data_IF_313109374842
#
_entry.id   IF_313109374842
#
_cell.length_a   1.000
_cell.length_b   1.000
_cell.length_c   1.000
_cell.angle_alpha   90.00
_cell.angle_beta   90.00
_cell.angle_gamma   90.00
#
_symmetry.space_group_name_H-M   'P 1'
#
loop_
_entity.id
_entity.type
_entity.pdbx_description
1 polymer ?
#
# COMPACT_ATOMS: atom_id res chain seq x y z
N UNK A 1 47.33 -2.60 39.13
CA UNK A 1 45.89 -2.58 39.52
C UNK A 1 45.31 -1.35 37.69
N UNK A 2 44.94 -2.85 36.93
CA UNK A 2 44.53 -2.07 35.36
C UNK A 2 43.05 -2.34 35.33
N UNK A 3 42.69 -0.88 34.79
CA UNK A 3 41.34 0.06 34.47
C UNK A 3 40.72 -0.92 33.72
N UNK A 4 39.94 -2.16 33.45
CA UNK A 4 39.08 -2.72 32.41
C UNK A 4 37.80 -1.55 32.46
N UNK A 5 38.05 -0.23 31.70
CA UNK A 5 37.02 -0.13 30.95
C UNK A 5 36.89 0.50 29.42
N UNK A 6 36.55 -0.14 28.97
CA UNK A 6 36.39 0.22 27.39
C UNK A 6 35.69 -0.71 26.27
N UNK A 7 34.86 -1.45 26.84
CA UNK A 7 33.81 -1.99 25.85
C UNK A 7 32.52 -2.17 25.45
N UNK A 8 31.60 -1.26 26.74
CA UNK A 8 30.61 -1.13 26.51
C UNK A 8 29.95 0.52 26.10
N UNK A 9 31.00 1.56 25.79
CA UNK A 9 31.60 2.14 25.15
C UNK A 9 30.95 2.23 23.54
N UNK A 10 31.93 1.32 22.63
CA UNK A 10 31.62 1.23 21.46
C UNK A 10 30.63 0.55 20.96
N UNK A 11 29.51 -0.15 21.76
CA UNK A 11 28.46 -0.93 21.22
C UNK A 11 27.68 0.48 21.35
N UNK A 12 27.57 1.76 22.16
CA UNK A 12 26.62 2.95 22.33
C UNK A 12 26.43 3.25 20.78
N UNK A 13 27.18 3.70 20.16
CA UNK A 13 27.07 4.28 18.98
C UNK A 13 26.29 3.29 17.23
N UNK A 14 26.82 2.17 17.70
CA UNK A 14 26.00 1.23 16.62
C UNK A 14 24.55 1.10 16.59
N UNK A 15 23.98 1.68 18.09
CA UNK A 15 22.07 2.15 17.49
C UNK A 15 21.87 3.14 17.34
N UNK A 16 22.90 3.36 15.93
CA UNK A 16 21.69 4.33 15.03
C UNK A 16 20.30 4.07 15.00
N UNK A 17 19.41 4.94 15.76
CA UNK A 17 17.86 4.46 15.64
C UNK A 17 17.45 4.50 14.79
N UNK A 18 17.83 3.59 13.71
CA UNK A 18 16.86 3.77 12.27
C UNK A 18 16.24 4.78 12.38
N UNK A 19 16.29 5.52 11.32
CA UNK A 19 14.98 6.45 11.62
C UNK A 19 13.65 5.98 11.21
N UNK A 20 12.97 6.26 12.21
CA UNK A 20 10.83 5.52 12.15
C UNK A 20 10.85 5.96 10.48
N UNK A 21 10.43 5.42 9.48
CA UNK A 21 9.57 6.41 8.95
C UNK A 21 8.27 6.61 9.58
N UNK A 22 8.82 8.02 9.19
CA UNK A 22 7.26 8.92 9.51
C UNK A 22 6.50 9.43 8.76
N UNK A 23 6.70 10.00 7.90
CA UNK A 23 6.22 10.32 6.21
C UNK A 23 6.75 9.49 5.40
N UNK A 24 6.09 9.03 4.00
CA UNK A 24 6.11 8.69 2.73
C UNK A 24 5.19 9.13 1.79
N UNK A 25 6.00 9.83 0.88
CA UNK A 25 5.16 10.90 -0.53
C UNK A 25 5.66 10.54 -1.58
N UNK A 26 4.42 10.00 -2.69
CA UNK A 26 5.27 10.14 -3.78
C UNK A 26 4.38 10.95 -4.52
N UNK A 27 5.70 10.75 -6.20
CA UNK A 27 5.06 12.16 -7.05
C UNK A 27 5.45 11.97 -8.55
N UNK A 28 4.86 12.88 -9.26
CA UNK A 28 4.88 12.44 -10.44
C UNK A 28 6.59 12.63 -11.13
N UNK A 29 7.12 12.43 -10.49
CA UNK A 29 8.42 12.50 -10.80
C UNK A 29 9.31 10.88 -10.34
N UNK A 30 8.49 9.93 -10.74
CA UNK A 30 8.37 8.85 -10.41
C UNK A 30 9.07 8.32 -9.59
N UNK A 31 9.21 9.19 -8.38
CA UNK A 31 10.07 8.97 -6.71
C UNK A 31 9.01 8.39 -5.62
N UNK A 32 9.36 7.79 -4.89
CA UNK A 32 8.76 7.78 -3.59
C UNK A 32 9.84 8.21 -2.28
N UNK A 33 9.48 9.44 -1.30
CA UNK A 33 10.43 9.74 -0.68
C UNK A 33 10.22 9.63 0.77
N UNK A 34 11.06 9.79 1.59
CA UNK A 34 11.05 9.32 3.11
C UNK A 34 11.82 10.35 3.91
N UNK A 35 10.88 10.33 4.73
CA UNK A 35 10.72 12.31 5.58
C UNK A 35 10.78 11.83 7.25
N UNK A 36 11.91 12.65 8.10
CA UNK A 36 11.83 12.72 9.05
C UNK A 36 10.19 14.09 9.48
N UNK A 37 9.29 13.33 9.64
CA UNK A 37 8.19 13.94 9.69
C UNK A 37 8.69 15.76 10.53
N UNK A 38 9.52 15.64 11.73
CA UNK A 38 9.49 16.77 12.69
C UNK A 38 10.90 18.03 12.05
N UNK A 39 11.40 16.90 11.54
CA UNK A 39 12.99 18.02 10.26
C UNK A 39 12.17 18.16 9.08
N UNK A 40 11.44 17.72 8.55
CA UNK A 40 11.37 18.08 7.53
C UNK A 40 12.16 16.91 6.40
N UNK A 41 13.52 16.41 6.78
CA UNK A 41 14.37 16.04 6.07
C UNK A 41 14.04 14.44 5.59
N UNK A 42 14.14 14.80 4.04
CA UNK A 42 14.44 13.94 3.18
C UNK A 42 15.55 12.80 3.21
N UNK A 43 15.62 11.75 3.86
CA UNK A 43 16.85 10.47 4.55
C UNK A 43 16.63 9.52 3.09
N UNK A 44 15.99 9.21 2.62
CA UNK A 44 15.07 8.22 1.45
C UNK A 44 14.65 8.23 0.05
N UNK A 45 15.37 8.43 -1.06
CA UNK A 45 14.63 8.63 -2.36
C UNK A 45 14.89 6.90 -2.95
N UNK A 46 13.40 6.33 -3.37
CA UNK A 46 13.77 5.54 -4.39
C UNK A 46 12.70 5.57 -5.49
N UNK A 47 13.99 5.42 -6.49
CA UNK A 47 13.30 5.77 -8.09
C UNK A 47 12.34 4.48 -8.29
N UNK A 48 11.10 4.63 -8.66
CA UNK A 48 10.06 3.73 -8.68
C UNK A 48 9.67 3.45 -10.45
N UNK A 49 10.22 2.55 -10.97
CA UNK A 49 10.41 2.63 -12.21
C UNK A 49 9.73 2.20 -13.30
N UNK A 50 8.01 2.03 -12.71
CA UNK A 50 7.26 1.74 -14.09
C UNK A 50 6.33 2.88 -14.35
N UNK A 51 5.88 3.93 -13.40
CA UNK A 51 5.37 5.34 -14.31
C UNK A 51 5.40 6.49 -12.60
N UNK A 52 4.42 6.70 -12.46
CA UNK A 52 3.85 7.70 -11.46
C UNK A 52 3.21 6.72 -10.26
N UNK A 53 3.60 6.90 -9.31
CA UNK A 53 2.72 6.09 -8.09
C UNK A 53 1.83 7.22 -7.70
N UNK A 54 0.26 6.43 -7.99
CA UNK A 54 -0.88 7.13 -7.68
C UNK A 54 -1.04 6.90 -6.17
N UNK A 55 -1.18 5.71 -5.39
CA UNK A 55 -1.24 5.57 -4.61
C UNK A 55 0.07 5.21 -3.23
N UNK A 56 0.06 5.52 -2.00
CA UNK A 56 1.24 4.57 -1.15
C UNK A 56 0.06 4.00 -0.14
N UNK A 57 0.24 3.01 0.45
CA UNK A 57 0.13 2.48 2.15
C UNK A 57 1.14 1.87 2.65
N UNK A 58 1.21 2.11 4.07
CA UNK A 58 1.85 1.06 5.17
C UNK A 58 1.58 -0.18 5.36
N UNK A 59 1.69 -1.22 5.04
CA UNK A 59 1.13 -3.04 5.66
C UNK A 59 0.76 -2.47 7.22
N UNK A 60 -0.02 -3.25 7.46
CA UNK A 60 -0.53 -3.45 8.91
C UNK A 60 0.65 -3.52 10.00
N UNK A 61 1.62 -4.29 9.97
CA UNK A 61 2.72 -4.81 10.53
C UNK A 61 3.82 -3.64 10.67
N UNK A 62 3.71 -2.53 9.63
CA UNK A 62 4.66 -1.60 9.12
C UNK A 62 5.55 -2.01 8.64
N UNK A 63 6.02 -3.25 8.01
CA UNK A 63 6.83 -3.63 7.48
C UNK A 63 7.07 -3.44 6.39
N UNK A 64 6.39 -2.86 5.24
CA UNK A 64 5.85 -2.78 3.91
C UNK A 64 5.35 -1.50 3.37
N UNK A 65 5.52 -0.69 2.28
CA UNK A 65 5.35 -0.09 1.62
C UNK A 65 5.34 -0.07 0.31
N UNK A 66 3.05 -0.05 0.17
CA UNK A 66 2.63 -0.53 -0.90
C UNK A 66 2.80 0.91 -1.63
N UNK A 67 2.94 0.79 -2.95
CA UNK A 67 3.35 1.49 -4.65
C UNK A 67 2.34 1.37 -5.33
N UNK A 68 1.66 1.65 -5.65
CA UNK A 68 0.63 1.60 -6.47
C UNK A 68 0.63 2.51 -8.05
N UNK A 69 0.87 1.86 -9.14
CA UNK A 69 1.54 2.87 -10.15
C UNK A 69 0.73 2.48 -11.30
N UNK A 70 0.99 2.20 -12.46
CA UNK A 70 0.73 1.63 -13.54
C UNK A 70 1.71 0.81 -14.65
N UNK A 71 1.04 -0.94 -14.53
CA UNK A 71 0.10 -1.48 -14.19
C UNK A 71 -0.23 -2.04 -12.76
N UNK A 72 1.10 -1.86 -12.46
CA UNK A 72 2.04 -2.89 -10.77
C UNK A 72 1.44 -1.94 -9.50
N UNK A 73 1.73 -3.08 -8.46
CA UNK A 73 1.51 -2.65 -6.84
C UNK A 73 2.93 -3.05 -6.47
N UNK A 74 3.82 -2.59 -5.65
CA UNK A 74 4.98 -2.82 -5.51
C UNK A 74 5.00 -2.91 -4.42
N UNK A 75 5.74 -3.54 -3.47
CA UNK A 75 5.79 -3.69 -2.21
C UNK A 75 7.48 -3.25 -1.83
N UNK A 76 7.82 -2.23 -0.91
CA UNK A 76 9.19 -1.68 -0.61
C UNK A 76 9.18 -2.42 0.82
N UNK A 77 10.47 -2.41 1.47
CA UNK A 77 10.92 -2.62 2.68
C UNK A 77 11.08 -1.49 3.31
N UNK A 78 10.14 -0.95 4.01
CA UNK A 78 10.36 0.16 5.33
C UNK A 78 11.77 0.61 5.77
N UNK A 79 12.04 -0.33 6.18
CA UNK A 79 13.77 -0.79 6.83
C UNK A 79 14.67 -0.88 6.25
N UNK A 80 14.55 -1.61 5.35
CA UNK A 80 15.94 -1.27 3.94
C UNK A 80 16.00 -0.23 3.28
N UNK A 81 17.44 -0.08 3.11
CA UNK A 81 18.09 1.09 1.87
C UNK A 81 18.57 0.60 0.73
N UNK A 82 17.21 -0.88 0.21
CA UNK A 82 17.03 -1.34 -0.65
C UNK A 82 16.37 -0.29 -1.91
N UNK A 83 16.70 0.09 -2.92
CA UNK A 83 15.93 0.47 -4.21
C UNK A 83 14.52 -0.66 -4.69
N UNK A 84 15.48 -1.67 -4.52
CA UNK A 84 14.62 -3.20 -5.44
C UNK A 84 13.23 -3.50 -4.48
N UNK A 85 12.07 -3.63 -5.33
CA UNK A 85 10.75 -3.98 -4.69
C UNK A 85 11.24 -5.40 -4.11
N UNK A 86 10.73 -5.76 -2.81
CA UNK A 86 10.27 -7.02 -2.16
C UNK A 86 9.55 -8.27 -2.37
N UNK A 87 8.79 -7.16 -2.94
CA UNK A 87 7.42 -8.05 -3.76
C UNK A 87 6.87 -7.35 -5.04
N UNK A 88 6.02 -7.98 -6.07
CA UNK A 88 5.33 -7.31 -7.01
C UNK A 88 3.84 -7.95 -7.05
N UNK A 89 2.73 -6.71 -7.75
CA UNK A 89 1.42 -7.69 -7.87
C UNK A 89 1.34 -7.27 -9.14
N UNK A 90 1.20 -8.65 -9.70
CA UNK A 90 1.15 -8.05 -11.41
C UNK A 90 -0.49 -8.39 -11.63
N UNK A 91 -1.41 -7.88 -11.99
CA UNK A 91 -2.57 -8.43 -12.91
C UNK A 91 -3.55 -7.63 -13.09
N UNK A 92 -3.26 -6.42 -12.43
CA UNK A 92 -3.85 -5.05 -13.42
C UNK A 92 -3.42 -4.75 -14.62
N UNK A 93 -4.31 -4.30 -15.50
CA UNK A 93 -4.10 -3.73 -17.02
C UNK A 93 -4.03 -2.09 -17.29
N UNK A 94 -3.95 -1.49 -16.20
CA UNK A 94 -4.22 0.23 -16.48
C UNK A 94 -3.54 0.90 -14.87
N UNK A 95 -3.69 2.39 -15.04
CA UNK A 95 -3.49 3.11 -13.59
C UNK A 95 -4.13 1.80 -12.24
N UNK A 96 -3.85 1.64 -10.98
CA UNK A 96 -4.01 1.00 -10.05
C UNK A 96 -4.35 2.56 -9.05
N UNK A 97 -5.53 2.96 -8.66
CA UNK A 97 -5.84 3.67 -8.10
C UNK A 97 -6.28 4.21 -6.48
N UNK A 98 -5.99 2.89 -6.29
CA UNK A 98 -6.53 2.20 -4.73
C UNK A 98 -5.88 1.25 -4.07
N UNK A 99 -5.47 0.85 -3.31
CA UNK A 99 -4.64 -0.33 -2.52
C UNK A 99 -5.04 0.09 -1.15
N UNK A 100 -5.31 -0.90 -0.34
CA UNK A 100 -5.43 -1.53 1.07
C UNK A 100 -5.57 -2.53 1.84
N UNK A 101 -5.25 -2.92 2.87
CA UNK A 101 -4.84 -4.03 3.80
C UNK A 101 -6.23 -4.17 4.31
N UNK A 102 -6.70 -5.28 4.95
CA UNK A 102 -6.84 -5.78 6.31
C UNK A 102 -5.95 -6.10 7.49
N UNK A 103 -6.89 -5.67 8.23
CA UNK A 103 -5.96 -5.15 9.69
C UNK A 103 -5.15 -6.31 10.06
N UNK A 104 -5.52 -8.00 9.90
CA UNK A 104 -4.26 -8.94 10.02
C UNK A 104 -3.20 -9.36 9.18
N UNK A 105 -3.11 -8.54 7.95
CA UNK A 105 -2.30 -8.09 6.67
C UNK A 105 -2.18 -9.11 6.37
N UNK A 106 -2.94 -10.35 6.02
CA UNK A 106 -3.14 -11.38 4.94
C UNK A 106 -3.97 -10.76 3.64
N UNK A 107 -4.39 -9.94 3.82
CA UNK A 107 -5.68 -9.34 2.60
C UNK A 107 -4.76 -8.44 2.07
N UNK A 108 -4.54 -8.03 0.75
CA UNK A 108 -4.51 -6.71 0.32
C UNK A 108 -5.70 -6.83 -0.78
N UNK A 109 -6.12 -5.17 -1.16
CA UNK A 109 -7.20 -5.08 -1.74
C UNK A 109 -6.40 -4.10 -2.52
N UNK A 110 -7.01 -4.14 -4.11
CA UNK A 110 -6.92 -2.79 -4.80
C UNK A 110 -7.94 -2.57 -6.12
N UNK A 111 -8.01 -1.01 -6.26
CA UNK A 111 -8.91 -0.42 -7.23
C UNK A 111 -7.93 0.02 -8.63
N UNK A 112 -8.87 -0.36 -9.90
CA UNK A 112 -7.97 0.61 -11.17
C UNK A 112 -8.87 0.68 -12.30
N UNK A 113 -8.12 1.88 -13.15
CA UNK A 113 -9.18 2.49 -14.06
C UNK A 113 -9.11 1.23 -15.33
N UNK A 114 -8.45 0.05 -15.18
CA UNK A 114 -8.73 -1.26 -16.15
C UNK A 114 -10.69 -1.32 -15.33
N UNK A 115 -11.25 -1.21 -14.66
CA UNK A 115 -12.34 -1.28 -14.19
C UNK A 115 -12.67 -2.67 -13.19
N UNK A 116 -11.70 -2.91 -12.77
CA UNK A 116 -11.60 -3.88 -11.53
C UNK A 116 -11.58 -3.62 -10.27
N UNK A 117 -12.03 -4.16 -9.27
CA UNK A 117 -11.48 -4.68 -8.01
C UNK A 117 -10.56 -5.62 -7.97
N UNK A 118 -9.58 -5.66 -7.25
CA UNK A 118 -8.69 -7.26 -7.26
C UNK A 118 -8.47 -7.09 -5.52
N UNK A 119 -8.35 -9.00 -5.33
CA UNK A 119 -7.86 -8.79 -4.32
C UNK A 119 -6.84 -10.00 -4.14
N UNK A 120 -6.21 -10.01 -3.40
CA UNK A 120 -4.97 -10.80 -3.61
C UNK A 120 -4.68 -11.47 -1.96
N UNK A 121 -4.23 -12.45 -1.68
CA UNK A 121 -3.62 -13.13 -0.69
C UNK A 121 -2.38 -12.97 -0.09
N UNK A 122 -1.64 -12.64 0.73
CA UNK A 122 -0.28 -11.78 0.64
C UNK A 122 0.48 -13.54 1.33
N UNK A 123 -0.07 -14.83 1.21
CA UNK A 123 0.40 -15.79 2.18
C UNK A 123 0.42 -16.81 0.51
N UNK A 124 -0.38 -16.30 -0.77
CA UNK A 124 -0.28 -16.84 -1.87
C UNK A 124 0.23 -16.05 -3.30
N UNK A 125 0.61 -16.71 -4.08
CA UNK A 125 0.84 -16.69 -4.86
C UNK A 125 -0.36 -15.88 -6.43
N UNK A 126 -0.42 -15.00 -6.84
CA UNK A 126 -1.46 -13.78 -8.07
C UNK A 126 -2.68 -14.01 -7.20
N UNK A 127 -3.72 -12.90 -7.90
CA UNK A 127 -4.77 -12.20 -7.68
C UNK A 127 -5.50 -14.03 -7.28
N UNK A 128 -6.10 -13.86 -6.25
CA UNK A 128 -7.21 -14.75 -5.48
C UNK A 128 -8.77 -14.18 -6.13
N UNK A 129 -9.40 -12.91 -6.21
CA UNK A 129 -10.50 -12.47 -6.76
C UNK A 129 -10.24 -11.48 -7.48
N UNK A 130 -11.25 -11.31 -8.42
CA UNK A 130 -11.31 -10.00 -9.31
C UNK A 130 -13.10 -9.75 -9.50
N UNK A 131 -13.12 -8.72 -9.48
CA UNK A 131 -14.49 -7.76 -9.46
C UNK A 131 -15.07 -6.99 -10.46
N UNK A 132 -15.48 -7.35 -11.34
CA UNK A 132 -15.37 -5.92 -12.60
C UNK A 132 -16.69 -5.00 -11.82
N UNK A 133 -15.96 -3.65 -12.29
CA UNK A 133 -16.52 -2.33 -12.07
C UNK A 133 -17.07 -2.33 -13.46
N UNK A 134 -18.07 -1.25 -13.64
CA UNK A 134 -18.86 -0.85 -14.60
C UNK A 134 -18.09 0.42 -15.46
N UNK A 135 -16.87 0.92 -14.70
CA UNK A 135 -16.24 2.08 -14.79
C UNK A 135 -15.11 1.93 -14.48
N UNK A 136 -13.95 2.93 -14.66
CA UNK A 136 -12.63 2.94 -13.77
C UNK A 136 -13.17 3.40 -12.57
N UNK A 137 -12.49 2.27 -11.22
CA UNK A 137 -12.17 2.43 -10.07
C UNK A 137 -11.48 3.61 -9.45
N UNK A 138 -12.03 4.68 -8.82
CA UNK A 138 -10.91 5.68 -8.20
C UNK A 138 -10.40 5.27 -6.53
N UNK A 139 -11.48 4.93 -6.00
CA UNK A 139 -11.03 4.31 -4.56
C UNK A 139 -11.90 3.41 -4.11
N UNK A 140 -11.34 2.35 -3.05
CA UNK A 140 -11.85 0.99 -2.65
C UNK A 140 -11.25 1.35 -1.24
N UNK A 141 -12.57 1.15 -0.20
CA UNK A 141 -12.40 1.35 1.26
C UNK A 141 -12.65 -0.22 2.09
N UNK A 142 -11.94 -0.41 2.94
CA UNK A 142 -12.34 -1.49 3.72
C UNK A 142 -13.25 -1.51 4.94
N UNK A 143 -14.79 -1.56 5.27
CA UNK A 143 -15.56 -1.33 6.04
C UNK A 143 -14.38 -2.27 7.09
N UNK A 144 -15.39 -1.36 8.83
CA UNK A 144 -14.86 -1.46 9.73
C UNK A 144 -14.93 -2.96 10.22
N UNK A 145 -15.84 -3.74 9.76
CA UNK A 145 -16.30 -4.87 10.06
C UNK A 145 -15.02 -6.14 9.53
N UNK A 146 -14.05 -5.52 8.65
CA UNK A 146 -13.47 -6.58 8.12
C UNK A 146 -13.82 -7.60 7.39
N UNK A 147 -14.73 -6.88 6.42
CA UNK A 147 -15.75 -8.32 5.66
C UNK A 147 -16.12 -7.12 4.38
N UNK A 148 -16.50 -6.74 4.57
CA UNK A 148 -17.30 -5.68 3.11
C UNK A 148 -15.85 -4.44 2.76
N UNK A 149 -15.70 -4.64 1.29
CA UNK A 149 -15.40 -3.34 0.42
C UNK A 149 -16.25 -2.48 -0.01
N UNK A 150 -16.13 -1.02 -0.24
CA UNK A 150 -16.88 -0.24 -0.64
C UNK A 150 -15.68 0.30 -1.63
N UNK A 151 -16.34 0.39 -3.04
CA UNK A 151 -15.44 0.66 -4.09
C UNK A 151 -16.56 1.85 -4.77
N UNK A 152 -15.66 2.93 -4.95
CA UNK A 152 -16.51 4.35 -6.03
C UNK A 152 -15.64 3.98 -7.33
N UNK A 153 -16.42 4.18 -8.46
CA UNK A 153 -16.15 4.08 -9.78
C UNK A 153 -16.91 5.74 -10.53
N UNK A 154 -16.31 5.47 -11.82
CA UNK A 154 -16.06 6.86 -12.29
C UNK A 154 -17.71 7.00 -12.82
N UNK A 155 -18.67 6.21 -12.93
CA UNK A 155 -20.06 6.74 -13.41
C UNK A 155 -20.85 6.77 -11.90
N UNK A 156 -20.46 7.19 -10.83
CA UNK A 156 -20.88 6.96 -9.58
C UNK A 156 -21.62 6.02 -9.12
N UNK A 157 -21.35 4.57 -9.46
CA UNK A 157 -21.90 3.14 -8.61
C UNK A 157 -21.04 3.44 -7.55
N UNK A 158 -21.46 2.72 -6.60
CA UNK A 158 -21.09 2.40 -5.04
C UNK A 158 -21.00 0.76 -4.86
N UNK A 159 -20.60 0.06 -5.72
CA UNK A 159 -20.44 -1.53 -5.38
C UNK A 159 -19.93 -2.08 -4.09
N UNK A 160 -20.64 -2.93 -3.39
CA UNK A 160 -20.03 -2.95 -1.90
C UNK A 160 -19.67 -4.55 -2.15
N UNK A 161 -18.83 -4.99 -2.09
CA UNK A 161 -18.47 -6.65 -1.89
C UNK A 161 -17.80 -7.16 -0.93
N UNK A 162 -18.17 -8.43 -0.44
CA UNK A 162 -17.98 -8.64 0.41
C UNK A 162 -16.62 -10.03 0.15
N UNK A 163 -15.66 -10.03 0.93
CA UNK A 163 -14.88 -11.41 1.15
C UNK A 163 -15.42 -12.89 0.60
N UNK A 164 -16.65 -13.22 1.04
CA UNK A 164 -17.15 -14.43 0.58
C UNK A 164 -18.03 -14.19 -0.77
N UNK A 165 -17.84 -13.27 -1.82
CA UNK A 165 -17.77 -13.35 -2.78
C UNK A 165 -18.78 -12.67 -3.43
N UNK A 166 -19.47 -11.98 -2.50
CA UNK A 166 -21.34 -11.65 -2.57
C UNK A 166 -21.43 -10.01 -2.77
N UNK A 167 -21.86 -9.82 -4.32
CA UNK A 167 -22.32 -8.55 -4.45
C UNK A 167 -23.38 -8.03 -3.96
N UNK A 168 -23.27 -6.48 -2.62
CA UNK A 168 -24.18 -6.02 -2.64
C UNK A 168 -24.19 -5.22 -2.79
N UNK A 169 -25.23 -4.85 -3.94
CA UNK A 169 -25.45 -3.29 -4.10
C UNK A 169 -25.97 -2.53 -3.64
N UNK A 170 -25.41 -1.69 -2.38
CA UNK A 170 -26.31 -0.46 -2.26
C UNK A 170 -27.04 0.22 -2.70
N UNK A 171 -27.62 0.37 -3.17
CA UNK A 171 -28.67 1.23 -3.86
C UNK A 171 -29.53 2.47 -3.09
N UNK A 172 -28.57 3.78 -2.66
CA UNK A 172 -29.04 4.80 -1.71
C UNK A 172 -30.07 5.36 -2.68
N UNK A 173 -31.43 4.21 -2.15
CA UNK A 173 -32.39 5.09 -2.41
C UNK A 173 -32.50 6.44 -2.09
N UNK A 174 -32.51 7.77 -3.12
CA UNK A 174 -33.29 9.03 -2.76
C UNK A 174 -34.48 8.58 -2.81
N UNK A 175 -34.95 8.30 -1.60
CA UNK A 175 -36.72 8.09 -1.31
C UNK A 175 -36.89 10.11 -1.37
N UNK A 176 -37.67 10.59 -2.19
CA UNK A 176 -38.44 11.56 -2.12
C UNK A 176 -39.38 11.66 -1.25
#
# INVERSE_FOLDING_TARGET
MIVKRKKEEEDSWIRMSQPSVLLATASYDHTIRFWEAKSGRCYRTIQYPDSQVNRLEITPDKRYLAAAGNPHIRLFDVNSNSPQPVMSYDGHTSNVMAVGFQCDGNWMYSGSEDGTVKIWDLRAPGCQREYESRAAVNTVVLHPNQTELISGDQNGNIPCVGFDGKFMQLRIGARG
#
